data_IF_040219364121
#
_entry.id   IF_040219364121
#
_cell.length_a   1.000
_cell.length_b   1.000
_cell.length_c   1.000
_cell.angle_alpha   90.00
_cell.angle_beta   90.00
_cell.angle_gamma   90.00
#
_symmetry.space_group_name_H-M   'P 1'
#
loop_
_entity.id
_entity.type
_entity.pdbx_description
1 polymer ?
2 water ?
#
# COMPACT_ATOMS: atom_id res chain seq x y z
N UNK A 1 9.32 -25.77 19.59
CA UNK A 1 9.56 -24.77 20.62
C UNK A 1 8.93 -23.44 20.24
N UNK A 2 9.15 -22.40 21.05
CA UNK A 2 8.50 -21.14 20.80
C UNK A 2 8.96 -20.53 19.50
N UNK A 3 10.21 -20.77 19.11
CA UNK A 3 10.71 -20.22 17.85
C UNK A 3 10.02 -20.85 16.65
N UNK A 4 9.82 -22.17 16.68
CA UNK A 4 9.05 -22.80 15.61
C UNK A 4 7.61 -22.30 15.61
N UNK A 5 7.01 -22.13 16.81
CA UNK A 5 5.63 -21.64 16.87
C UNK A 5 5.52 -20.22 16.33
N UNK A 6 6.51 -19.39 16.59
CA UNK A 6 6.53 -18.04 16.02
C UNK A 6 6.53 -18.09 14.50
N UNK A 7 7.41 -18.89 13.92
CA UNK A 7 7.49 -18.98 12.46
C UNK A 7 6.20 -19.53 11.87
N UNK A 8 5.57 -20.51 12.55
CA UNK A 8 4.29 -21.03 12.07
C UNK A 8 3.21 -19.97 12.12
N UNK A 9 3.17 -19.17 13.18
CA UNK A 9 2.19 -18.09 13.26
C UNK A 9 2.40 -17.09 12.13
N UNK A 10 3.64 -16.71 11.86
CA UNK A 10 3.92 -15.78 10.77
C UNK A 10 3.50 -16.38 9.44
N UNK A 11 3.85 -17.66 9.21
CA UNK A 11 3.49 -18.31 7.97
C UNK A 11 1.98 -18.34 7.80
N UNK A 12 1.24 -18.59 8.88
CA UNK A 12 -0.23 -18.59 8.80
C UNK A 12 -0.75 -17.23 8.35
N UNK A 13 -0.19 -16.15 8.89
CA UNK A 13 -0.65 -14.81 8.51
C UNK A 13 -0.34 -14.55 7.03
N UNK A 14 0.86 -14.91 6.60
CA UNK A 14 1.24 -14.72 5.21
C UNK A 14 0.34 -15.53 4.29
N UNK A 15 0.03 -16.77 4.67
CA UNK A 15 -0.87 -17.59 3.86
C UNK A 15 -2.26 -17.02 3.80
N UNK A 16 -2.75 -16.49 4.92
CA UNK A 16 -4.09 -15.92 4.93
C UNK A 16 -4.17 -14.75 3.98
N UNK A 17 -3.16 -13.90 3.99
CA UNK A 17 -3.19 -12.77 3.06
C UNK A 17 -3.04 -13.23 1.63
N UNK A 18 -2.27 -14.29 1.40
CA UNK A 18 -2.13 -14.81 0.04
C UNK A 18 -3.45 -15.39 -0.45
N UNK A 19 -4.20 -16.05 0.43
CA UNK A 19 -5.51 -16.56 0.03
C UNK A 19 -6.45 -15.41 -0.26
N UNK A 20 -6.34 -14.32 0.51
CA UNK A 20 -7.14 -13.13 0.21
C UNK A 20 -6.80 -12.61 -1.18
N UNK A 21 -5.51 -12.54 -1.52
CA UNK A 21 -5.10 -12.14 -2.85
C UNK A 21 -5.72 -13.06 -3.90
N UNK A 22 -5.66 -14.36 -3.67
CA UNK A 22 -6.21 -15.29 -4.65
C UNK A 22 -7.72 -15.14 -4.80
N UNK A 23 -8.44 -14.83 -3.71
CA UNK A 23 -9.88 -14.58 -3.79
C UNK A 23 -10.16 -13.35 -4.66
N UNK A 24 -9.32 -12.32 -4.51
CA UNK A 24 -9.50 -11.13 -5.33
C UNK A 24 -9.09 -11.36 -6.78
N UNK A 25 -8.06 -12.17 -7.01
CA UNK A 25 -7.70 -12.50 -8.38
C UNK A 25 -8.81 -13.24 -9.10
N UNK A 26 -9.59 -14.05 -8.38
CA UNK A 26 -10.70 -14.73 -9.05
C UNK A 26 -11.72 -13.72 -9.54
N UNK A 27 -11.92 -12.64 -8.79
CA UNK A 27 -12.84 -11.61 -9.22
C UNK A 27 -12.25 -10.75 -10.34
N UNK A 28 -10.99 -10.34 -10.21
CA UNK A 28 -10.48 -9.31 -11.11
C UNK A 28 -10.26 -9.90 -12.50
N UNK A 29 -10.10 -11.22 -12.61
CA UNK A 29 -9.95 -11.83 -13.92
C UNK A 29 -11.23 -11.74 -14.73
N UNK A 30 -12.38 -11.60 -14.08
CA UNK A 30 -13.63 -11.37 -14.79
C UNK A 30 -13.86 -9.90 -15.13
N UNK A 31 -13.00 -9.01 -14.63
CA UNK A 31 -13.06 -7.58 -14.97
C UNK A 31 -11.67 -6.99 -14.77
N UNK A 32 -10.72 -7.31 -15.66
CA UNK A 32 -9.31 -6.93 -15.38
C UNK A 32 -9.07 -5.45 -15.17
N UNK A 33 -9.90 -4.56 -15.71
CA UNK A 33 -9.65 -3.14 -15.54
C UNK A 33 -10.21 -2.58 -14.24
N UNK A 34 -10.72 -3.45 -13.36
CA UNK A 34 -11.33 -2.97 -12.11
C UNK A 34 -10.23 -2.72 -11.09
N UNK A 35 -9.91 -1.45 -10.94
CA UNK A 35 -8.80 -1.04 -10.10
C UNK A 35 -9.10 -1.22 -8.62
N UNK A 36 -10.36 -1.38 -8.24
CA UNK A 36 -10.66 -1.65 -6.84
C UNK A 36 -9.95 -2.93 -6.39
N UNK A 37 -9.96 -3.95 -7.24
CA UNK A 37 -9.34 -5.21 -6.90
C UNK A 37 -7.82 -5.08 -6.89
N UNK A 38 -7.24 -4.39 -7.88
CA UNK A 38 -5.80 -4.29 -7.92
C UNK A 38 -5.27 -3.46 -6.76
N UNK A 39 -5.98 -2.41 -6.36
CA UNK A 39 -5.54 -1.65 -5.19
C UNK A 39 -5.51 -2.52 -3.94
N UNK A 40 -6.55 -3.33 -3.72
CA UNK A 40 -6.58 -4.20 -2.56
C UNK A 40 -5.48 -5.24 -2.63
N UNK A 41 -5.23 -5.80 -3.83
CA UNK A 41 -4.16 -6.77 -4.01
C UNK A 41 -2.82 -6.13 -3.68
N UNK A 42 -2.58 -4.92 -4.17
CA UNK A 42 -1.33 -4.23 -3.88
C UNK A 42 -1.14 -4.11 -2.38
N UNK A 43 -2.16 -3.63 -1.66
CA UNK A 43 -1.98 -3.38 -0.23
C UNK A 43 -1.79 -4.68 0.53
N UNK A 44 -2.37 -5.79 0.08
CA UNK A 44 -2.12 -7.09 0.69
C UNK A 44 -0.70 -7.55 0.44
N UNK A 45 -0.20 -7.39 -0.78
CA UNK A 45 1.21 -7.72 -1.06
C UNK A 45 2.15 -6.89 -0.20
N UNK A 46 1.86 -5.59 -0.07
CA UNK A 46 2.67 -4.68 0.72
C UNK A 46 2.71 -5.12 2.18
N UNK A 47 1.55 -5.52 2.72
CA UNK A 47 1.42 -6.04 4.08
C UNK A 47 2.27 -7.30 4.24
N UNK A 48 2.17 -8.22 3.29
CA UNK A 48 2.95 -9.45 3.38
C UNK A 48 4.43 -9.18 3.28
N UNK A 49 4.84 -8.28 2.41
CA UNK A 49 6.26 -7.96 2.33
C UNK A 49 6.78 -7.51 3.68
N UNK A 50 6.05 -6.63 4.36
CA UNK A 50 6.44 -6.16 5.68
C UNK A 50 6.57 -7.30 6.68
N UNK A 51 5.53 -8.14 6.77
CA UNK A 51 5.52 -9.26 7.71
C UNK A 51 6.72 -10.16 7.43
N UNK A 52 6.94 -10.47 6.16
CA UNK A 52 7.99 -11.40 5.81
C UNK A 52 9.36 -10.83 6.15
N UNK A 53 9.58 -9.54 5.90
CA UNK A 53 10.85 -8.91 6.24
C UNK A 53 11.08 -8.97 7.74
N UNK A 54 10.07 -8.62 8.53
CA UNK A 54 10.23 -8.62 9.97
C UNK A 54 10.66 -10.00 10.50
N UNK A 55 10.11 -11.07 9.93
CA UNK A 55 10.28 -12.40 10.49
C UNK A 55 11.40 -13.18 9.87
N UNK A 56 12.09 -12.60 8.89
CA UNK A 56 13.18 -13.28 8.24
C UNK A 56 12.79 -14.20 7.12
N UNK A 57 11.57 -14.06 6.58
CA UNK A 57 11.16 -14.78 5.37
C UNK A 57 11.67 -13.97 4.15
N UNK A 58 12.99 -13.95 3.97
CA UNK A 58 13.61 -13.06 2.99
C UNK A 58 13.16 -13.39 1.56
N UNK A 59 13.09 -14.67 1.20
CA UNK A 59 12.69 -15.02 -0.14
C UNK A 59 11.23 -14.66 -0.41
N UNK A 60 10.36 -14.83 0.59
CA UNK A 60 8.97 -14.41 0.43
C UNK A 60 8.93 -12.92 0.17
N UNK A 61 9.66 -12.15 0.96
CA UNK A 61 9.59 -10.70 0.80
C UNK A 61 10.01 -10.28 -0.59
N UNK A 62 11.03 -10.92 -1.15
CA UNK A 62 11.51 -10.55 -2.48
C UNK A 62 10.47 -10.83 -3.54
N UNK A 63 9.78 -11.96 -3.45
CA UNK A 63 8.74 -12.26 -4.44
C UNK A 63 7.57 -11.28 -4.32
N UNK A 64 7.13 -10.99 -3.09
CA UNK A 64 6.05 -10.02 -2.93
C UNK A 64 6.45 -8.69 -3.53
N UNK A 65 7.70 -8.28 -3.35
CA UNK A 65 8.16 -7.02 -3.92
C UNK A 65 8.06 -7.02 -5.43
N UNK A 66 8.51 -8.10 -6.07
CA UNK A 66 8.41 -8.20 -7.53
C UNK A 66 6.96 -8.09 -7.97
N UNK A 67 6.05 -8.78 -7.29
CA UNK A 67 4.64 -8.73 -7.65
C UNK A 67 4.09 -7.32 -7.44
N UNK A 68 4.46 -6.68 -6.33
CA UNK A 68 4.00 -5.32 -6.06
C UNK A 68 4.42 -4.38 -7.16
N UNK A 69 5.64 -4.53 -7.67
CA UNK A 69 6.11 -3.59 -8.67
C UNK A 69 5.28 -3.70 -9.95
N UNK A 70 4.86 -4.92 -10.30
CA UNK A 70 3.98 -5.07 -11.45
C UNK A 70 2.62 -4.43 -11.18
N UNK A 71 2.04 -4.70 -10.02
CA UNK A 71 0.71 -4.15 -9.74
C UNK A 71 0.78 -2.62 -9.66
N UNK A 72 1.87 -2.06 -9.11
CA UNK A 72 2.02 -0.61 -9.06
C UNK A 72 2.02 -0.02 -10.46
N UNK A 73 2.74 -0.64 -11.40
CA UNK A 73 2.74 -0.17 -12.77
C UNK A 73 1.34 -0.23 -13.38
N UNK A 74 0.59 -1.30 -13.09
CA UNK A 74 -0.79 -1.37 -13.56
C UNK A 74 -1.63 -0.25 -12.98
N UNK A 75 -1.52 0.01 -11.68
CA UNK A 75 -2.33 1.03 -11.02
C UNK A 75 -2.00 2.42 -11.54
N UNK A 76 -0.75 2.65 -11.95
CA UNK A 76 -0.34 3.94 -12.47
C UNK A 76 -0.40 4.00 -13.99
N UNK A 77 -1.01 2.99 -14.63
CA UNK A 77 -1.18 2.98 -16.09
C UNK A 77 0.16 3.05 -16.82
N UNK A 78 1.20 2.45 -16.27
CA UNK A 78 2.49 2.39 -16.95
C UNK A 78 2.62 1.18 -17.85
N UNK A 79 1.84 0.12 -17.62
CA UNK A 79 1.83 -1.07 -18.47
C UNK A 79 0.37 -1.47 -18.72
N UNK A 80 0.14 -2.07 -19.89
CA UNK A 80 -1.19 -2.56 -20.26
C UNK A 80 -1.52 -3.85 -19.50
N UNK A 81 -2.76 -3.95 -19.02
CA UNK A 81 -3.21 -5.12 -18.29
C UNK A 81 -3.67 -6.16 -19.31
N UNK A 82 -2.92 -7.26 -19.41
CA UNK A 82 -3.15 -8.31 -20.38
C UNK A 82 -3.27 -9.64 -19.64
N UNK A 83 -3.75 -10.65 -20.35
CA UNK A 83 -3.83 -11.97 -19.74
C UNK A 83 -2.43 -12.49 -19.42
N UNK A 84 -1.45 -12.18 -20.25
CA UNK A 84 -0.07 -12.61 -19.97
C UNK A 84 0.46 -11.95 -18.71
N UNK A 85 0.12 -10.69 -18.47
CA UNK A 85 0.55 -10.03 -17.25
C UNK A 85 -0.14 -10.62 -16.03
N UNK A 86 -1.45 -10.88 -16.12
CA UNK A 86 -2.13 -11.50 -14.98
C UNK A 86 -1.55 -12.88 -14.69
N UNK A 87 -1.21 -13.65 -15.74
CA UNK A 87 -0.55 -14.93 -15.55
C UNK A 87 0.76 -14.75 -14.80
N UNK A 88 1.55 -13.73 -15.16
CA UNK A 88 2.79 -13.47 -14.44
C UNK A 88 2.54 -13.17 -12.97
N UNK A 89 1.50 -12.39 -12.67
CA UNK A 89 1.18 -12.09 -11.28
C UNK A 89 0.79 -13.35 -10.53
N UNK A 90 -0.06 -14.18 -11.16
CA UNK A 90 -0.44 -15.46 -10.55
C UNK A 90 0.77 -16.32 -10.29
N UNK A 91 1.70 -16.36 -11.25
CA UNK A 91 2.94 -17.13 -11.08
C UNK A 91 3.70 -16.66 -9.84
N UNK A 92 3.81 -15.34 -9.65
CA UNK A 92 4.52 -14.83 -8.48
C UNK A 92 3.78 -15.10 -7.19
N UNK A 93 2.45 -15.00 -7.20
CA UNK A 93 1.70 -15.34 -6.00
C UNK A 93 1.91 -16.81 -5.65
N UNK A 94 1.87 -17.70 -6.66
CA UNK A 94 2.12 -19.12 -6.40
C UNK A 94 3.54 -19.35 -5.89
N UNK A 95 4.52 -18.67 -6.45
CA UNK A 95 5.88 -18.84 -5.93
C UNK A 95 5.97 -18.35 -4.48
N UNK A 96 5.25 -17.27 -4.16
CA UNK A 96 5.26 -16.77 -2.79
C UNK A 96 4.70 -17.81 -1.83
N UNK A 97 3.62 -18.48 -2.20
CA UNK A 97 3.06 -19.45 -1.30
C UNK A 97 3.97 -20.67 -1.16
N UNK A 98 4.68 -21.06 -2.23
CA UNK A 98 5.68 -22.13 -2.09
C UNK A 98 6.81 -21.70 -1.16
N UNK A 99 7.22 -20.43 -1.25
CA UNK A 99 8.30 -19.97 -0.38
C UNK A 99 7.84 -19.92 1.08
N UNK A 100 6.58 -19.54 1.33
CA UNK A 100 6.06 -19.56 2.70
C UNK A 100 6.14 -20.97 3.27
N UNK A 101 5.74 -21.96 2.47
CA UNK A 101 5.71 -23.34 2.95
C UNK A 101 7.09 -23.85 3.28
N UNK A 102 8.12 -23.32 2.62
CA UNK A 102 9.47 -23.80 2.86
C UNK A 102 9.98 -23.43 4.24
N UNK A 103 9.43 -22.40 4.86
CA UNK A 103 9.90 -21.97 6.18
C UNK A 103 9.32 -22.80 7.32
N UNK B 1 -28.34 13.69 -1.16
CA UNK B 1 -28.74 14.38 -2.36
C UNK B 1 -27.79 15.49 -2.76
N UNK B 2 -27.82 15.88 -4.03
CA UNK B 2 -26.89 16.85 -4.59
C UNK B 2 -25.52 16.22 -4.74
N UNK B 3 -24.76 16.71 -5.72
CA UNK B 3 -23.34 16.39 -5.78
C UNK B 3 -22.75 16.52 -4.39
N UNK B 4 -23.06 17.63 -3.71
CA UNK B 4 -22.31 18.09 -2.54
C UNK B 4 -22.41 17.15 -1.33
N UNK B 5 -23.59 16.59 -1.05
CA UNK B 5 -23.68 15.60 0.03
C UNK B 5 -22.70 14.47 -0.23
N UNK B 6 -22.62 14.02 -1.48
CA UNK B 6 -21.78 12.89 -1.83
C UNK B 6 -20.31 13.28 -1.86
N UNK B 7 -19.99 14.45 -2.40
CA UNK B 7 -18.63 14.97 -2.36
C UNK B 7 -18.17 15.06 -0.92
N UNK B 8 -19.06 15.48 -0.03
CA UNK B 8 -18.68 15.68 1.36
C UNK B 8 -18.27 14.37 2.02
N UNK B 9 -18.96 13.28 1.70
CA UNK B 9 -18.63 11.99 2.29
C UNK B 9 -17.26 11.53 1.83
N UNK B 10 -16.91 11.83 0.57
CA UNK B 10 -15.57 11.49 0.09
C UNK B 10 -14.52 12.31 0.82
N UNK B 11 -14.74 13.63 0.89
CA UNK B 11 -13.80 14.50 1.61
C UNK B 11 -13.65 14.09 3.05
N UNK B 12 -14.76 13.69 3.70
CA UNK B 12 -14.69 13.29 5.10
C UNK B 12 -13.84 12.04 5.26
N UNK B 13 -13.93 11.10 4.32
CA UNK B 13 -13.10 9.90 4.42
C UNK B 13 -11.63 10.22 4.19
N UNK B 14 -11.32 11.06 3.19
CA UNK B 14 -9.95 11.47 2.98
C UNK B 14 -9.41 12.17 4.21
N UNK B 15 -10.20 13.02 4.85
CA UNK B 15 -9.75 13.73 6.05
C UNK B 15 -9.52 12.78 7.21
N UNK B 16 -10.39 11.77 7.36
CA UNK B 16 -10.22 10.83 8.45
C UNK B 16 -8.92 10.06 8.27
N UNK B 17 -8.64 9.63 7.04
CA UNK B 17 -7.38 8.90 6.79
C UNK B 17 -6.19 9.82 7.00
N UNK B 18 -6.33 11.10 6.65
CA UNK B 18 -5.23 12.04 6.89
C UNK B 18 -5.00 12.24 8.38
N UNK B 19 -6.06 12.31 9.19
CA UNK B 19 -5.86 12.40 10.63
C UNK B 19 -5.19 11.14 11.17
N UNK B 20 -5.55 9.97 10.64
CA UNK B 20 -4.86 8.74 11.03
C UNK B 20 -3.37 8.79 10.67
N UNK B 21 -3.04 9.34 9.49
CA UNK B 21 -1.63 9.53 9.15
C UNK B 21 -0.95 10.46 10.14
N UNK B 22 -1.60 11.56 10.49
CA UNK B 22 -0.99 12.48 11.43
C UNK B 22 -0.77 11.84 12.79
N UNK B 23 -1.70 10.97 13.23
CA UNK B 23 -1.50 10.26 14.49
C UNK B 23 -0.29 9.35 14.43
N UNK B 24 -0.07 8.68 13.29
CA UNK B 24 1.11 7.82 13.12
C UNK B 24 2.38 8.65 13.04
N UNK B 25 2.31 9.82 12.42
CA UNK B 25 3.49 10.68 12.33
C UNK B 25 3.93 11.15 13.71
N UNK B 26 2.98 11.40 14.61
CA UNK B 26 3.33 11.79 15.96
C UNK B 26 4.13 10.69 16.65
N UNK B 27 3.83 9.43 16.35
CA UNK B 27 4.58 8.35 16.95
C UNK B 27 5.91 8.14 16.27
N UNK B 28 5.96 8.21 14.93
CA UNK B 28 7.18 7.83 14.27
C UNK B 28 8.24 8.92 14.42
N UNK B 29 7.83 10.18 14.65
CA UNK B 29 8.81 11.23 14.85
C UNK B 29 9.61 11.01 16.12
N UNK B 30 9.02 10.34 17.14
CA UNK B 30 9.75 9.95 18.34
C UNK B 30 10.78 8.85 18.06
N UNK B 31 10.47 7.95 17.13
CA UNK B 31 11.32 6.80 16.84
C UNK B 31 11.33 6.59 15.33
N UNK B 32 12.08 7.42 14.58
CA UNK B 32 11.93 7.45 13.11
C UNK B 32 12.29 6.17 12.40
N UNK B 33 13.06 5.31 12.99
CA UNK B 33 13.44 4.06 12.33
C UNK B 33 12.43 2.96 12.54
N UNK B 34 11.30 3.21 13.22
CA UNK B 34 10.29 2.18 13.40
C UNK B 34 9.44 2.06 12.14
N UNK B 35 9.76 1.05 11.33
CA UNK B 35 9.13 0.85 10.04
C UNK B 35 7.68 0.41 10.15
N UNK B 36 7.23 -0.08 11.32
CA UNK B 36 5.80 -0.39 11.48
C UNK B 36 4.95 0.85 11.17
N UNK B 37 5.37 2.01 11.66
CA UNK B 37 4.58 3.22 11.45
C UNK B 37 4.64 3.64 10.00
N UNK B 38 5.83 3.61 9.39
CA UNK B 38 5.96 4.01 7.98
C UNK B 38 5.15 3.11 7.06
N UNK B 39 5.07 1.82 7.36
CA UNK B 39 4.26 0.93 6.54
C UNK B 39 2.78 1.29 6.62
N UNK B 40 2.29 1.59 7.82
CA UNK B 40 0.90 1.97 7.98
C UNK B 40 0.64 3.29 7.28
N UNK B 41 1.58 4.24 7.38
CA UNK B 41 1.41 5.53 6.71
C UNK B 41 1.32 5.33 5.20
N UNK B 42 2.23 4.53 4.64
CA UNK B 42 2.20 4.27 3.21
C UNK B 42 0.85 3.74 2.79
N UNK B 43 0.35 2.72 3.47
CA UNK B 43 -0.90 2.12 3.02
C UNK B 43 -2.10 3.06 3.17
N UNK B 44 -2.07 3.99 4.14
CA UNK B 44 -3.12 5.00 4.22
C UNK B 44 -3.00 6.00 3.09
N UNK B 45 -1.78 6.43 2.76
CA UNK B 45 -1.60 7.31 1.61
C UNK B 45 -2.09 6.63 0.33
N UNK B 46 -1.80 5.35 0.18
CA UNK B 46 -2.17 4.60 -1.02
C UNK B 46 -3.69 4.51 -1.12
N UNK B 47 -4.37 4.30 0.02
CA UNK B 47 -5.82 4.29 0.09
C UNK B 47 -6.38 5.65 -0.31
N UNK B 48 -5.82 6.73 0.24
CA UNK B 48 -6.30 8.05 -0.10
C UNK B 48 -6.09 8.35 -1.57
N UNK B 49 -4.94 7.96 -2.14
CA UNK B 49 -4.71 8.21 -3.56
C UNK B 49 -5.80 7.56 -4.40
N UNK B 50 -6.16 6.33 -4.07
CA UNK B 50 -7.20 5.64 -4.81
C UNK B 50 -8.53 6.36 -4.74
N UNK B 51 -8.91 6.77 -3.53
CA UNK B 51 -10.17 7.48 -3.33
C UNK B 51 -10.18 8.77 -4.15
N UNK B 52 -9.10 9.54 -4.04
CA UNK B 52 -9.00 10.82 -4.75
C UNK B 52 -9.03 10.62 -6.26
N UNK B 53 -8.36 9.58 -6.77
CA UNK B 53 -8.36 9.32 -8.21
C UNK B 53 -9.76 9.02 -8.68
N UNK B 54 -10.47 8.14 -7.96
CA UNK B 54 -11.84 7.80 -8.36
C UNK B 54 -12.70 9.04 -8.41
N UNK B 55 -12.63 9.87 -7.38
CA UNK B 55 -13.55 10.98 -7.23
C UNK B 55 -13.15 12.21 -8.02
N UNK B 56 -12.01 12.20 -8.70
CA UNK B 56 -11.60 13.31 -9.52
C UNK B 56 -10.86 14.40 -8.76
N UNK B 57 -10.40 14.11 -7.55
CA UNK B 57 -9.63 15.07 -6.76
C UNK B 57 -8.18 14.96 -7.21
N UNK B 58 -7.93 15.47 -8.42
CA UNK B 58 -6.63 15.23 -9.06
C UNK B 58 -5.48 15.82 -8.26
N UNK B 59 -5.67 17.00 -7.66
CA UNK B 59 -4.57 17.61 -6.94
C UNK B 59 -4.26 16.84 -5.67
N UNK B 60 -5.30 16.34 -5.00
CA UNK B 60 -5.10 15.50 -3.82
C UNK B 60 -4.33 14.24 -4.19
N UNK B 61 -4.76 13.57 -5.26
CA UNK B 61 -4.11 12.32 -5.65
C UNK B 61 -2.63 12.54 -5.94
N UNK B 62 -2.30 13.65 -6.58
CA UNK B 62 -0.90 13.93 -6.92
C UNK B 62 -0.05 14.10 -5.68
N UNK B 63 -0.56 14.81 -4.67
CA UNK B 63 0.20 15.00 -3.44
C UNK B 63 0.35 13.68 -2.70
N UNK B 64 -0.72 12.89 -2.61
CA UNK B 64 -0.63 11.61 -1.94
C UNK B 64 0.41 10.73 -2.62
N UNK B 65 0.42 10.74 -3.95
CA UNK B 65 1.39 9.98 -4.74
C UNK B 65 2.82 10.41 -4.44
N UNK B 66 3.08 11.71 -4.39
CA UNK B 66 4.43 12.20 -4.12
C UNK B 66 4.87 11.79 -2.71
N UNK B 67 3.97 11.88 -1.74
CA UNK B 67 4.30 11.46 -0.38
C UNK B 67 4.59 9.96 -0.34
N UNK B 68 3.79 9.17 -1.08
CA UNK B 68 4.01 7.73 -1.14
C UNK B 68 5.39 7.40 -1.69
N UNK B 69 5.82 8.11 -2.71
CA UNK B 69 7.10 7.79 -3.33
C UNK B 69 8.22 7.94 -2.33
N UNK B 70 8.15 8.98 -1.50
CA UNK B 70 9.17 9.21 -0.50
C UNK B 70 9.12 8.14 0.59
N UNK B 71 7.91 7.81 1.09
CA UNK B 71 7.80 6.79 2.14
C UNK B 71 8.27 5.44 1.63
N UNK B 72 7.95 5.11 0.38
CA UNK B 72 8.41 3.85 -0.20
C UNK B 72 9.93 3.75 -0.19
N UNK B 73 10.61 4.85 -0.52
CA UNK B 73 12.07 4.87 -0.52
C UNK B 73 12.62 4.67 0.90
N UNK B 74 11.95 5.25 1.90
CA UNK B 74 12.35 5.01 3.27
C UNK B 74 12.17 3.55 3.66
N UNK B 75 11.03 2.95 3.29
CA UNK B 75 10.74 1.56 3.65
C UNK B 75 11.73 0.60 3.01
N UNK B 76 12.17 0.89 1.80
CA UNK B 76 13.09 0.03 1.09
C UNK B 76 14.55 0.43 1.26
N UNK B 77 14.84 1.29 2.24
CA UNK B 77 16.20 1.65 2.60
C UNK B 77 16.97 2.29 1.45
N UNK B 78 16.25 2.97 0.57
CA UNK B 78 16.88 3.68 -0.53
C UNK B 78 17.34 5.05 -0.12
N UNK B 79 16.65 5.66 0.86
CA UNK B 79 17.10 6.93 1.41
C UNK B 79 17.09 6.84 2.93
N UNK B 80 18.04 7.52 3.55
CA UNK B 80 18.15 7.53 5.00
C UNK B 80 17.06 8.40 5.60
N UNK B 81 16.42 7.91 6.66
CA UNK B 81 15.40 8.69 7.34
C UNK B 81 16.08 9.78 8.16
N UNK B 82 15.62 11.02 7.98
CA UNK B 82 16.12 12.19 8.68
C UNK B 82 14.93 13.02 9.13
N UNK B 83 15.17 13.93 10.07
CA UNK B 83 14.12 14.82 10.50
C UNK B 83 13.63 15.70 9.34
N UNK B 84 14.55 16.10 8.46
CA UNK B 84 14.16 16.94 7.32
C UNK B 84 13.18 16.20 6.41
N UNK B 85 13.41 14.91 6.23
CA UNK B 85 12.53 14.12 5.39
C UNK B 85 11.15 13.97 6.04
N UNK B 86 11.12 13.74 7.35
CA UNK B 86 9.84 13.73 8.07
C UNK B 86 9.12 15.06 7.92
N UNK B 87 9.85 16.18 8.02
CA UNK B 87 9.23 17.49 7.82
C UNK B 87 8.66 17.61 6.42
N UNK B 88 9.34 17.07 5.42
CA UNK B 88 8.83 17.11 4.05
C UNK B 88 7.54 16.31 3.92
N UNK B 89 7.48 15.13 4.54
CA UNK B 89 6.24 14.35 4.53
C UNK B 89 5.12 15.12 5.22
N UNK B 90 5.41 15.73 6.37
CA UNK B 90 4.41 16.52 7.09
C UNK B 90 3.89 17.66 6.22
N UNK B 91 4.78 18.31 5.48
CA UNK B 91 4.38 19.40 4.60
C UNK B 91 3.43 18.90 3.53
N UNK B 92 3.71 17.71 2.98
CA UNK B 92 2.86 17.14 1.94
C UNK B 92 1.50 16.73 2.51
N UNK B 93 1.48 16.16 3.72
CA UNK B 93 0.22 15.83 4.34
C UNK B 93 -0.61 17.07 4.55
N UNK B 94 0.02 18.13 5.03
CA UNK B 94 -0.70 19.38 5.24
C UNK B 94 -1.22 19.94 3.91
N UNK B 95 -0.41 19.87 2.87
CA UNK B 95 -0.85 20.36 1.57
C UNK B 95 -2.00 19.51 1.03
N UNK B 96 -2.02 18.21 1.32
CA UNK B 96 -3.11 17.37 0.88
C UNK B 96 -4.41 17.75 1.58
N UNK B 97 -4.35 18.07 2.87
CA UNK B 97 -5.55 18.43 3.59
C UNK B 97 -6.09 19.77 3.12
N UNK B 98 -5.20 20.71 2.77
CA UNK B 98 -5.66 21.96 2.16
C UNK B 98 -6.34 21.69 0.82
N UNK B 99 -5.81 20.76 0.04
CA UNK B 99 -6.43 20.45 -1.25
C UNK B 99 -7.78 19.77 -1.05
N UNK B 100 -7.92 18.92 -0.04
CA UNK B 100 -9.22 18.29 0.19
C UNK B 100 -10.25 19.37 0.50
N UNK B 101 -9.87 20.32 1.37
CA UNK B 101 -10.79 21.39 1.77
C UNK B 101 -11.30 22.18 0.57
N UNK B 102 -10.49 22.35 -0.48
CA UNK B 102 -10.91 23.15 -1.63
C UNK B 102 -12.06 22.52 -2.42
N UNK B 103 -12.23 21.21 -2.36
CA UNK B 103 -13.28 20.56 -3.15
C UNK B 103 -14.64 20.61 -2.48
N UNK B 104 -14.69 20.99 -1.20
CA UNK B 104 -15.92 21.01 -0.43
C UNK B 104 -16.25 22.44 -0.01
#
# INVERSE_FOLDING_TARGET
GSHQEYIKKVADELKENSQNINDLLKEVEKNPEDMEYWNKIYRLLHTNKEIAETAGFSSVAKVEHTAMNLVDKMLNSEIKITSDLIDKIKKKVDMSTREIDKKV
GSHQEYIKKVADELKENSQNINDLLKEVEKNPEDMEYWNKIYRLLHTNKEIAETAGFSSVAKVEHTAMNLVDKMLNSEIKITSDLIDKIKKKVDMSTREIDKKV
#
